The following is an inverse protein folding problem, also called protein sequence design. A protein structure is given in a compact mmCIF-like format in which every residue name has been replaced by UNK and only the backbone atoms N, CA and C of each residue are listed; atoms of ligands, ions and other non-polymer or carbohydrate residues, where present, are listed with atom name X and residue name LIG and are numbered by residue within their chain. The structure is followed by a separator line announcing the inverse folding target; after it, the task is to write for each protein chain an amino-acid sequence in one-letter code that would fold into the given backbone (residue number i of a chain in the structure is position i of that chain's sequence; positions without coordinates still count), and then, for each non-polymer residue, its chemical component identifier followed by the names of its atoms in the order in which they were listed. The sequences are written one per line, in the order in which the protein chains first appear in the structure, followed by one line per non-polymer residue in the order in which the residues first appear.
data_IF_229137017943
#
_entry.id   IF_229137017943
#
_cell.length_a   1.000
_cell.length_b   1.000
_cell.length_c   1.000
_cell.angle_alpha   90.00
_cell.angle_beta   90.00
_cell.angle_gamma   90.00
#
_symmetry.space_group_name_H-M   'P 1'
#
loop_
_entity.id
_entity.type
_entity.pdbx_description
1 polymer ?
#
# COMPACT_ATOMS: atom_id res chain seq x y z
N UNK A 1 -9.48 7.54 2.99
CA UNK A 1 -8.88 7.89 1.23
C UNK A 1 -8.10 8.79 1.00
N UNK A 2 -6.73 8.74 0.86
CA UNK A 2 -5.85 9.34 0.73
C UNK A 2 -5.44 9.65 -0.54
N UNK A 3 -5.35 10.85 -1.07
CA UNK A 3 -4.86 10.92 -2.61
C UNK A 3 -3.25 11.60 -2.85
N UNK A 4 -2.28 11.32 -2.19
CA UNK A 4 -0.77 10.87 -1.79
C UNK A 4 -0.59 10.23 -1.37
N UNK A 5 0.79 9.27 -1.86
CA UNK A 5 1.46 7.97 -1.41
C UNK A 5 1.94 8.52 0.25
N UNK A 6 3.10 9.66 0.00
CA UNK A 6 3.44 10.21 0.96
C UNK A 6 2.58 9.93 2.53
N UNK A 7 1.02 10.41 2.61
CA UNK A 7 0.30 10.48 3.47
C UNK A 7 -0.02 9.11 3.80
N UNK A 8 -0.21 8.08 3.32
CA UNK A 8 -0.37 6.46 2.81
C UNK A 8 0.47 6.07 3.65
N UNK A 9 2.13 6.30 3.51
CA UNK A 9 2.87 5.65 4.26
C UNK A 9 3.06 5.78 5.75
N UNK A 10 2.15 7.36 6.25
CA UNK A 10 2.50 7.50 7.85
C UNK A 10 1.47 6.88 8.89
N UNK A 11 0.51 5.68 7.52
CA UNK A 11 -0.81 5.46 8.56
C UNK A 11 -0.58 4.21 9.52
N UNK A 12 -1.13 3.95 10.35
CA UNK A 12 -0.67 3.01 11.15
C UNK A 12 -0.83 1.71 10.30
N UNK A 13 -1.85 1.61 9.93
CA UNK A 13 -2.36 0.16 8.37
C UNK A 13 -3.32 0.57 7.59
N UNK A 14 -2.73 -0.04 6.59
CA UNK A 14 -3.09 0.50 5.01
C UNK A 14 -4.17 -1.16 4.68
N UNK A 15 -5.34 -0.59 4.15
CA UNK A 15 -6.62 -1.78 3.74
C UNK A 15 -6.38 -1.68 1.98
N UNK A 16 -6.04 -2.43 1.72
CA UNK A 16 -5.91 -3.06 0.09
C UNK A 16 -7.57 -3.90 -0.43
N UNK A 17 -8.52 -3.36 -1.52
CA UNK A 17 -9.13 -3.76 -1.80
C UNK A 17 -8.71 -3.83 -3.33
N UNK A 18 -9.14 -5.54 -3.63
CA UNK A 18 -9.47 -5.45 -4.64
C UNK A 18 -11.12 -6.07 -5.60
N UNK A 19 -11.84 -5.61 -6.27
CA UNK A 19 -13.23 -6.26 -6.69
C UNK A 19 -14.04 -5.97 -5.34
N UNK A 20 -14.22 -5.54 -4.27
CA UNK A 20 -15.04 -4.97 -3.33
C UNK A 20 -14.23 -5.93 -2.32
N UNK A 21 -12.96 -6.86 -2.40
CA UNK A 21 -13.03 -7.59 -1.25
C UNK A 21 -11.62 -7.61 -0.51
N UNK A 22 -11.39 -7.47 0.30
CA UNK A 22 -10.16 -7.38 1.22
C UNK A 22 -8.94 -8.35 0.76
N UNK A 23 -8.19 -7.77 0.13
CA UNK A 23 -7.06 -8.67 -0.27
C UNK A 23 -5.55 -8.40 0.33
N UNK A 24 -5.49 -7.05 1.10
CA UNK A 24 -4.38 -6.90 2.43
C UNK A 24 -4.81 -5.89 3.07
N UNK A 25 -4.17 -6.31 4.74
CA UNK A 25 -4.39 -5.88 5.51
C UNK A 25 -3.20 -5.85 6.49
N UNK A 26 -2.29 -4.42 6.67
CA UNK A 26 -1.15 -4.91 7.69
C UNK A 26 -0.17 -3.57 7.46
N UNK A 27 0.52 -2.97 7.95
CA UNK A 27 1.03 -1.74 8.66
C UNK A 27 1.73 -1.73 7.24
N UNK A 28 1.98 -0.30 6.52
CA UNK A 28 2.81 -0.02 5.15
C UNK A 28 4.12 -0.44 5.29
N UNK A 29 5.27 -0.82 6.02
CA UNK A 29 7.06 -1.28 6.39
C UNK A 29 6.48 -3.17 5.98
N UNK A 30 5.57 -3.79 6.27
CA UNK A 30 4.79 -5.20 6.17
C UNK A 30 4.48 -5.57 5.11
N UNK A 31 3.72 -4.32 4.45
CA UNK A 31 3.54 -4.42 2.96
C UNK A 31 4.30 -4.23 1.93
N UNK A 32 4.95 -3.31 2.50
CA UNK A 32 6.39 -2.89 0.99
C UNK A 32 7.53 -3.71 0.94
N UNK A 33 7.54 -4.45 2.13
CA UNK A 33 8.44 -5.56 2.45
C UNK A 33 8.36 -7.04 1.57
N UNK A 34 7.25 -7.09 1.50
CA UNK A 34 6.58 -8.17 0.75
C UNK A 34 6.78 -7.82 -0.51
N UNK A 35 7.56 -8.36 -1.89
CA UNK A 35 7.56 -7.95 -3.31
C UNK A 35 6.24 -8.60 -4.12
N UNK A 36 5.21 -9.62 -3.59
CA UNK A 36 4.08 -9.69 -4.01
C UNK A 36 3.08 -9.26 -3.35
N UNK A 37 3.13 -8.13 -2.71
CA UNK A 37 2.24 -7.32 -2.15
C UNK A 37 1.39 -6.25 -3.19
N UNK A 38 0.11 -6.15 -3.19
CA UNK A 38 -0.88 -5.42 -4.05
C UNK A 38 -0.41 -3.71 -3.80
N UNK A 39 -0.29 -3.86 -2.33
CA UNK A 39 0.23 -2.32 -1.93
C UNK A 39 1.67 -1.81 -2.78
N UNK A 40 2.60 -2.77 -2.75
CA UNK A 40 3.83 -2.72 -2.60
C UNK A 40 4.34 -2.49 -4.47
N UNK A 41 2.87 -3.18 -4.98
CA UNK A 41 2.68 -3.18 -6.77
C UNK A 41 2.00 -1.67 -7.13
N UNK A 42 1.34 -0.93 -6.41
CA UNK A 42 0.88 0.26 -6.31
C UNK A 42 1.77 1.68 -5.87
N UNK A 43 2.74 1.17 -4.97
CA UNK A 43 3.74 2.15 -4.45
C UNK A 43 4.78 2.47 -5.79
N UNK A 44 5.64 1.62 -5.91
CA UNK A 44 6.03 1.73 -7.53
C UNK A 44 6.10 1.63 -8.57
N UNK A 45 4.26 1.51 -8.83
CA UNK A 45 3.57 2.44 -10.17
C UNK A 45 3.80 3.85 -10.06
N UNK A 46 3.72 4.22 -8.69
CA UNK A 46 3.12 5.91 -8.71
C UNK A 46 4.60 6.77 -9.11
N UNK A 47 5.66 6.30 -9.46
CA UNK A 47 6.76 6.68 -9.54
C UNK A 47 7.38 7.34 -8.37
N UNK A 48 7.55 6.69 -6.61
CA UNK A 48 7.87 7.00 -5.84
C UNK A 48 9.53 6.40 -5.84
N UNK A 49 9.95 6.94 -5.58
CA UNK A 49 11.71 6.67 -5.20
C UNK A 49 11.28 6.35 -4.08
N UNK A 50 11.57 5.04 -3.60
CA UNK A 50 11.72 4.12 -2.42
C UNK A 50 13.25 4.06 -1.82
#
# INVERSE_FOLDING_TARGET
IAHRLETILDSDRILVLDAGHVVEFDAPPTLLANPDSAFAHLASKAHVQL
#
